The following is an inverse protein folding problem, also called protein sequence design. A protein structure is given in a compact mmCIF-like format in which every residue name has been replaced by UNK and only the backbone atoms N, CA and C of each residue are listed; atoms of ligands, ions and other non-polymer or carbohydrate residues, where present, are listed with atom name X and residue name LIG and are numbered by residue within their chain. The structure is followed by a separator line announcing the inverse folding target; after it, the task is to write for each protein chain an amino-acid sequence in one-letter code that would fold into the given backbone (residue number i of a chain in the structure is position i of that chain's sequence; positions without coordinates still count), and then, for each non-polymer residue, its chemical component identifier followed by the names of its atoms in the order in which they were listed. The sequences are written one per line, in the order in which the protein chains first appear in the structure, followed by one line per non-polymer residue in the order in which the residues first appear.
data_IF_670291900640
#
_entry.id   IF_670291900640
#
_cell.length_a   1.000
_cell.length_b   1.000
_cell.length_c   1.000
_cell.angle_alpha   90.00
_cell.angle_beta   90.00
_cell.angle_gamma   90.00
#
_symmetry.space_group_name_H-M   'P 1'
#
loop_
_entity.id
_entity.type
_entity.pdbx_description
1 polymer ?
#
# COMPACT_ATOMS: atom_id res chain seq x y z
N UNK A 1 -11.60 -3.71 2.89
CA UNK A 1 -10.33 -4.73 1.91
C UNK A 1 -9.39 -4.33 2.77
N UNK A 2 -8.68 -5.87 3.07
CA UNK A 2 -7.90 -5.97 4.01
C UNK A 2 -6.61 -5.50 3.15
N UNK A 3 -5.50 -5.01 3.11
CA UNK A 3 -4.04 -4.73 2.71
C UNK A 3 -3.29 -5.48 3.56
N UNK A 4 -2.52 -6.71 3.00
CA UNK A 4 -1.45 -6.73 4.06
C UNK A 4 0.01 -7.07 3.34
N UNK A 5 0.88 -6.04 4.04
CA UNK A 5 2.22 -5.86 3.56
C UNK A 5 3.40 -6.27 4.82
N UNK A 6 4.73 -6.91 4.67
CA UNK A 6 6.00 -6.70 5.82
C UNK A 6 5.07 -6.25 7.09
N UNK A 7 3.96 -7.67 7.46
CA UNK A 7 3.35 -7.49 8.75
C UNK A 7 2.54 -6.41 9.13
N UNK A 8 2.31 -5.27 8.28
CA UNK A 8 1.12 -3.99 8.66
C UNK A 8 0.77 -4.81 7.40
N UNK A 9 -0.91 -4.47 8.68
CA UNK A 9 -2.50 -4.99 7.87
C UNK A 9 -3.13 -3.48 7.89
N UNK A 10 -3.38 -3.23 6.30
CA UNK A 10 -4.08 -1.61 6.70
C UNK A 10 -5.85 -2.00 5.82
N UNK A 11 -6.56 -1.83 7.14
CA UNK A 11 -8.18 -1.74 6.72
C UNK A 11 -8.53 -0.55 5.62
N UNK A 12 -8.41 -0.94 4.64
CA UNK A 12 -8.42 0.09 3.41
C UNK A 12 -10.04 0.66 3.17
N UNK A 13 -10.90 0.23 4.00
CA UNK A 13 -12.69 1.11 4.33
C UNK A 13 -12.26 2.58 5.11
N UNK A 14 -11.14 2.04 6.08
CA UNK A 14 -11.27 2.96 7.03
C UNK A 14 -10.24 4.36 6.53
N UNK A 15 -9.68 4.18 5.25
CA UNK A 15 -8.97 5.06 4.42
C UNK A 15 -9.69 5.81 4.40
N UNK A 16 -9.31 7.60 4.63
CA UNK A 16 -9.95 8.74 4.06
C UNK A 16 -9.44 8.63 2.67
N UNK A 17 -7.69 9.26 2.75
CA UNK A 17 -7.58 9.76 1.71
C UNK A 17 -5.85 8.54 1.57
N UNK A 18 -5.78 8.61 0.47
CA UNK A 18 -4.36 7.72 0.10
C UNK A 18 -3.15 9.03 -0.49
N UNK A 19 -1.65 9.43 0.12
CA UNK A 19 -0.49 9.95 -0.43
C UNK A 19 0.40 9.29 -0.97
N UNK A 20 1.61 9.63 -1.70
CA UNK A 20 2.71 8.96 -1.73
C UNK A 20 3.97 10.00 -1.80
N UNK A 21 4.59 9.58 -0.95
CA UNK A 21 6.15 10.17 -0.16
C UNK A 21 7.11 10.27 -0.70
N UNK A 22 8.17 10.09 -1.30
CA UNK A 22 9.27 9.48 -1.67
C UNK A 22 9.14 8.04 -1.82
N UNK A 23 8.70 7.49 -2.34
CA UNK A 23 8.42 5.79 -2.14
C UNK A 23 7.56 5.18 -1.42
N UNK A 24 6.94 5.70 -0.07
CA UNK A 24 5.70 5.67 0.73
C UNK A 24 4.48 5.87 -0.12
N UNK A 25 3.78 4.87 0.26
CA UNK A 25 2.42 5.32 0.59
C UNK A 25 1.89 5.27 1.99
N UNK A 26 0.97 6.54 1.79
CA UNK A 26 0.64 6.86 3.26
C UNK A 26 -1.21 6.88 3.28
N UNK A 27 -1.41 5.69 4.14
CA UNK A 27 -3.19 5.56 4.49
C UNK A 27 -3.32 6.66 5.48
N UNK A 28 -4.07 7.62 5.10
CA UNK A 28 -4.67 8.51 6.10
C UNK A 28 -5.93 8.14 6.54
N UNK A 29 -5.96 7.91 8.04
CA UNK A 29 -7.12 7.65 8.90
C UNK A 29 -7.70 8.09 9.75
N UNK A 30 -8.61 8.13 10.27
CA UNK A 30 -9.38 8.51 11.84
C UNK A 30 -8.36 8.31 12.50
N UNK A 31 -7.80 7.20 12.89
CA UNK A 31 -7.28 6.37 13.70
C UNK A 31 -5.69 6.74 13.79
N UNK A 32 -5.35 7.20 12.75
CA UNK A 32 -3.64 7.21 12.34
C UNK A 32 -3.37 7.14 11.56
N UNK A 33 -2.36 7.14 10.90
CA UNK A 33 -1.65 7.07 9.23
C UNK A 33 -0.90 5.69 9.72
N UNK A 34 -1.77 5.28 8.51
CA UNK A 34 -0.75 3.67 8.35
C UNK A 34 0.04 3.81 7.42
N UNK A 35 1.69 3.51 7.30
CA UNK A 35 2.20 3.69 6.01
C UNK A 35 2.93 2.30 5.49
N UNK A 36 2.90 2.10 4.38
CA UNK A 36 3.62 1.30 3.28
C UNK A 36 4.91 1.85 3.10
N UNK A 37 6.14 1.70 3.74
CA UNK A 37 7.45 1.71 2.83
C UNK A 37 8.35 0.70 2.13
N UNK A 38 8.06 0.84 0.56
CA UNK A 38 8.60 0.36 -0.53
C UNK A 38 10.04 -0.08 -0.08
N UNK A 39 10.85 -0.87 -0.48
CA UNK A 39 12.38 -1.17 -0.26
C UNK A 39 12.88 0.28 -1.21
N UNK A 40 12.60 0.71 -2.08
CA UNK A 40 13.11 1.37 -3.29
C UNK A 40 12.44 2.99 -3.15
N UNK A 41 13.18 4.01 -2.70
CA UNK A 41 12.81 5.31 -3.40
C UNK A 41 12.28 5.93 -4.29
N UNK A 42 11.44 4.54 -5.10
CA UNK A 42 11.20 4.91 -6.48
C UNK A 42 9.58 4.99 -6.03
N UNK A 43 9.31 7.19 -6.92
CA UNK A 43 8.02 7.30 -6.71
C UNK A 43 7.08 6.31 -7.83
N UNK A 44 8.01 6.16 -8.92
CA UNK A 44 6.97 5.09 -10.20
C UNK A 44 6.18 4.08 -9.25
N UNK A 45 7.13 3.60 -9.01
CA UNK A 45 6.58 1.92 -8.44
C UNK A 45 5.57 2.56 -7.38
N UNK A 46 5.15 3.36 -6.49
CA UNK A 46 4.21 3.91 -5.36
C UNK A 46 2.93 4.29 -6.01
N UNK A 47 3.27 4.98 -6.99
CA UNK A 47 2.28 5.33 -8.31
C UNK A 47 1.11 3.82 -8.60
N UNK A 48 2.08 3.06 -9.06
CA UNK A 48 1.56 1.63 -9.58
C UNK A 48 0.81 0.87 -8.45
N UNK A 49 1.55 0.71 -6.91
CA UNK A 49 0.98 -0.32 -6.41
C UNK A 49 -0.50 0.52 -5.72
N UNK A 50 -0.31 2.33 -5.47
CA UNK A 50 -1.72 2.57 -5.38
C UNK A 50 -2.65 2.42 -6.18
N UNK A 51 -2.82 2.44 -7.64
CA UNK A 51 -3.47 2.59 -8.54
C UNK A 51 -4.10 1.07 -8.86
N UNK A 52 -2.84 -0.05 -8.68
CA UNK A 52 -3.66 -1.43 -8.07
C UNK A 52 -4.61 -1.53 -6.74
N UNK A 53 -3.99 -1.11 -5.89
CA UNK A 53 -4.75 -1.38 -4.96
C UNK A 53 -6.13 -0.38 -5.08
N UNK A 54 -6.31 0.82 -5.37
CA UNK A 54 -7.89 1.24 -6.19
C UNK A 54 -8.57 0.00 -7.36
N UNK A 55 -7.87 -0.38 -7.95
CA UNK A 55 -8.16 -0.80 -9.23
C UNK A 55 -8.78 -2.78 -8.17
N UNK A 56 -8.07 -3.04 -7.74
CA UNK A 56 -8.82 -4.11 -7.10
C UNK A 56 -9.88 -3.61 -6.06
N UNK A 57 -9.67 -2.41 -5.12
CA UNK A 57 -11.19 -2.07 -4.49
C UNK A 57 -12.17 -2.23 -5.28
N UNK A 58 -11.97 -1.12 -6.08
CA UNK A 58 -13.08 -0.79 -6.95
C UNK A 58 -13.80 -2.22 -7.63
N UNK A 59 -12.73 -3.54 -8.14
CA UNK A 59 -13.57 -4.58 -7.98
C UNK A 59 -14.30 -5.68 -7.66
N UNK A 60 -14.23 -5.25 -6.20
CA UNK A 60 -14.53 -5.82 -5.29
C UNK A 60 -13.64 -6.83 -4.16
N UNK A 61 -12.42 -6.75 -4.14
CA UNK A 61 -11.69 -7.38 -3.71
C UNK A 61 -11.46 -7.55 -2.43
N UNK A 62 -11.84 -8.15 -1.34
CA UNK A 62 -11.66 -8.22 0.06
C UNK A 62 -10.36 -8.22 0.77
N UNK A 63 -9.28 -8.78 -0.30
CA UNK A 63 -7.84 -9.11 0.53
C UNK A 63 -7.00 -8.79 -0.28
N UNK A 64 -5.81 -8.17 -0.30
CA UNK A 64 -4.91 -7.84 -1.06
C UNK A 64 -3.65 -8.30 -0.33
N UNK A 65 -2.72 -8.85 -0.53
CA UNK A 65 -1.14 -9.30 -0.17
C UNK A 65 0.01 -8.54 -1.64
N UNK A 66 0.06 -7.29 -0.65
CA UNK A 66 1.39 -6.89 -2.25
C UNK A 66 2.85 -7.33 -1.41
N UNK A 67 2.91 -8.25 -0.34
CA UNK A 67 4.22 -9.24 -0.55
C UNK A 67 4.58 -9.71 -1.16
N UNK A 68 3.30 -10.80 -2.57
CA UNK A 68 3.56 -10.88 -3.54
C UNK A 68 3.70 -10.01 -4.74
N UNK A 69 3.36 -9.22 -4.56
CA UNK A 69 3.71 -8.03 -5.95
C UNK A 69 4.54 -7.75 -5.78
N UNK A 70 5.38 -6.97 -4.47
CA UNK A 70 6.31 -6.20 -3.98
C UNK A 70 7.77 -7.60 -3.39
N UNK A 71 8.42 -7.43 -4.76
CA UNK A 71 9.81 -8.20 -4.73
C UNK A 71 10.56 -7.29 -3.66
N UNK A 72 10.82 -8.26 -2.50
CA UNK A 72 12.12 -7.44 -1.44
C UNK A 72 13.01 -7.80 -2.22
N UNK A 73 14.02 -7.10 -2.85
CA UNK A 73 15.45 -7.60 -3.55
C UNK A 73 15.73 -6.97 -2.13
N UNK A 74 16.59 -8.18 -1.56
CA UNK A 74 17.53 -8.39 -0.33
C UNK A 74 18.47 -6.85 -0.76
N UNK A 75 18.44 -6.21 0.86
CA UNK A 75 19.82 -5.34 0.56
C UNK A 75 20.73 -5.58 0.51
N UNK A 76 21.60 -5.46 -0.27
CA UNK A 76 23.08 -5.66 -0.48
C UNK A 76 23.64 -5.13 0.71
#
# INVERSE_FOLDING_TARGET
MLITYNNTQVDFEKIQSLSIEKGKIIFQAKDGNKIIQLNRDNHEVADEIAEYIINCYKRGFKRLNLNNYITLEPIE
#
